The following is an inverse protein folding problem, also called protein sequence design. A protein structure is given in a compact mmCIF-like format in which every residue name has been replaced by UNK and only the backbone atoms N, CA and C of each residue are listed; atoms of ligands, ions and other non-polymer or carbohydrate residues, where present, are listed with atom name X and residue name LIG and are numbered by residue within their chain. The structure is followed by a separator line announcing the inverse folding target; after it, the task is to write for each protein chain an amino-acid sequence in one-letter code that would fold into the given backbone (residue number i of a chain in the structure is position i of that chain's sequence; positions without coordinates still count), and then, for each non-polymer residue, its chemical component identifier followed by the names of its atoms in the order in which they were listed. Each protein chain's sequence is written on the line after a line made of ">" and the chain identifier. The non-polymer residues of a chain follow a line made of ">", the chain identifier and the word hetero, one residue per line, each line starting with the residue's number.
data_IF_447700227953
#
_entry.id   IF_447700227953
#
_cell.length_a   1.000
_cell.length_b   1.000
_cell.length_c   1.000
_cell.angle_alpha   90.00
_cell.angle_beta   90.00
_cell.angle_gamma   90.00
#
_symmetry.space_group_name_H-M   'P 1'
#
loop_
_entity.id
_entity.type
_entity.pdbx_description
1 polymer ?
#
# COMPACT_ATOMS: atom_id res chain seq x y z
N UNK A 1 -15.75 -21.05 -12.39
CA UNK A 1 -14.08 -20.71 -12.38
C UNK A 1 -13.55 -21.13 -13.42
N UNK A 2 -12.31 -20.57 -13.93
CA UNK A 2 -11.70 -21.70 -15.37
C UNK A 2 -10.61 -22.57 -14.99
N UNK A 3 -10.85 -23.76 -15.52
CA UNK A 3 -9.62 -24.60 -14.64
C UNK A 3 -8.16 -24.35 -15.04
N UNK A 4 -7.09 -24.63 -13.95
CA UNK A 4 -6.13 -24.58 -14.11
C UNK A 4 -5.24 -25.30 -15.28
N UNK A 5 -4.60 -25.07 -16.38
CA UNK A 5 -3.90 -26.47 -16.87
C UNK A 5 -2.61 -25.55 -17.49
N UNK A 6 -1.91 -26.19 -17.55
CA UNK A 6 0.04 -26.43 -17.48
C UNK A 6 0.80 -26.95 -18.73
N UNK A 7 1.20 -25.82 -19.70
CA UNK A 7 2.04 -26.90 -21.13
C UNK A 7 2.59 -27.83 -20.55
N UNK A 8 3.30 -27.89 -19.21
CA UNK A 8 3.84 -28.93 -18.99
C UNK A 8 3.96 -29.58 -17.65
N UNK A 9 4.13 -30.55 -17.22
CA UNK A 9 3.98 -30.92 -15.50
C UNK A 9 5.45 -30.09 -14.93
N UNK A 10 6.19 -29.91 -15.23
CA UNK A 10 7.50 -29.31 -14.58
C UNK A 10 7.53 -27.97 -14.54
N UNK A 11 6.18 -27.46 -15.14
CA UNK A 11 5.49 -26.10 -15.15
C UNK A 11 5.03 -25.55 -13.81
N UNK A 12 4.28 -26.86 -13.42
CA UNK A 12 3.81 -26.96 -12.18
C UNK A 12 3.97 -26.28 -10.93
N UNK A 13 4.87 -26.84 -10.58
CA UNK A 13 5.61 -26.61 -9.12
C UNK A 13 5.81 -25.20 -9.32
N UNK A 14 6.24 -24.68 -10.68
CA UNK A 14 6.84 -22.78 -10.40
C UNK A 14 5.48 -22.16 -10.54
N UNK A 15 4.83 -22.43 -11.06
CA UNK A 15 3.47 -21.45 -11.72
C UNK A 15 2.04 -21.56 -10.70
N UNK A 16 1.84 -23.00 -9.87
CA UNK A 16 0.77 -23.81 -8.58
C UNK A 16 0.25 -22.26 -8.22
N UNK A 17 1.84 -21.36 -7.61
CA UNK A 17 1.56 -20.35 -6.76
C UNK A 17 0.70 -19.10 -7.42
N UNK A 18 0.60 -19.24 -8.19
CA UNK A 18 -0.18 -18.45 -9.72
C UNK A 18 -1.00 -18.64 -10.79
N UNK A 19 -1.56 -19.85 -9.88
CA UNK A 19 -2.35 -20.42 -11.40
C UNK A 19 -2.42 -20.79 -12.38
N UNK A 20 -0.82 -20.92 -12.65
CA UNK A 20 -0.46 -21.16 -14.72
C UNK A 20 0.18 -20.41 -14.51
N UNK A 21 0.01 -18.97 -14.24
CA UNK A 21 0.63 -17.61 -14.89
C UNK A 21 2.10 -17.34 -14.48
N UNK A 22 2.63 -16.91 -15.71
CA UNK A 22 4.19 -16.20 -15.17
C UNK A 22 4.09 -15.11 -14.63
N UNK A 23 4.30 -14.53 -13.60
CA UNK A 23 4.14 -13.13 -12.95
C UNK A 23 5.36 -12.33 -12.09
N UNK A 24 6.23 -13.40 -11.91
CA UNK A 24 6.97 -12.73 -11.28
C UNK A 24 8.54 -13.41 -11.57
N UNK A 25 9.76 -12.18 -11.73
CA UNK A 25 11.13 -12.53 -12.55
C UNK A 25 11.77 -13.81 -11.81
N UNK A 26 11.34 -14.08 -10.35
CA UNK A 26 11.93 -15.47 -9.72
C UNK A 26 11.47 -16.99 -10.65
N UNK A 27 10.23 -16.61 -10.85
CA UNK A 27 9.43 -17.73 -12.22
C UNK A 27 10.22 -17.83 -13.04
N UNK A 28 10.69 -16.80 -14.12
CA UNK A 28 11.26 -16.75 -15.19
C UNK A 28 12.47 -17.58 -14.75
N UNK A 29 13.38 -17.38 -14.23
CA UNK A 29 14.59 -18.50 -13.61
C UNK A 29 14.47 -19.65 -13.50
N UNK A 30 13.34 -20.10 -12.54
CA UNK A 30 13.18 -21.33 -12.17
C UNK A 30 11.92 -21.97 -13.71
N UNK A 31 11.33 -21.49 -14.35
CA UNK A 31 10.90 -22.48 -15.69
C UNK A 31 12.38 -22.24 -16.33
N UNK A 32 13.26 -21.11 -16.54
CA UNK A 32 14.39 -22.18 -17.80
C UNK A 32 15.18 -23.31 -16.80
N UNK A 33 15.53 -23.19 -15.42
CA UNK A 33 15.89 -24.40 -15.08
C UNK A 33 15.20 -25.60 -15.06
N UNK A 34 13.88 -26.12 -15.04
CA UNK A 34 12.77 -26.41 -14.90
C UNK A 34 12.70 -27.54 -16.19
N UNK A 35 12.47 -26.38 -17.04
CA UNK A 35 11.81 -26.72 -18.71
C UNK A 35 13.22 -27.04 -19.68
N UNK A 36 13.89 -26.24 -18.87
CA UNK A 36 15.65 -26.39 -20.28
C UNK A 36 16.72 -26.66 -19.66
N UNK A 37 17.20 -26.73 -18.25
CA UNK A 37 17.96 -27.15 -17.99
C UNK A 37 19.17 -26.10 -17.57
N UNK A 38 18.54 -25.01 -17.73
CA UNK A 38 19.60 -24.22 -17.67
C UNK A 38 20.41 -23.81 -16.16
N UNK A 39 21.90 -23.28 -16.33
CA UNK A 39 22.47 -22.93 -15.35
C UNK A 39 21.91 -21.71 -14.60
N UNK A 40 21.97 -21.55 -12.96
CA UNK A 40 22.07 -20.44 -12.71
C UNK A 40 22.46 -18.63 -13.88
N UNK A 41 23.74 -18.97 -13.83
CA UNK A 41 24.20 -17.81 -15.15
C UNK A 41 22.79 -17.97 -16.14
N UNK A 42 22.13 -18.87 -16.54
CA UNK A 42 22.25 -18.98 -18.41
C UNK A 42 20.87 -18.03 -17.72
N UNK A 43 20.11 -18.35 -16.73
CA UNK A 43 18.80 -18.18 -16.02
C UNK A 43 18.86 -16.97 -16.28
N UNK A 44 19.71 -16.35 -15.48
CA UNK A 44 20.11 -14.42 -15.11
C UNK A 44 19.88 -14.34 -16.24
N UNK A 45 20.84 -14.57 -17.19
CA UNK A 45 21.32 -13.82 -18.47
C UNK A 45 19.87 -13.97 -19.61
N UNK A 46 18.81 -14.96 -19.19
CA UNK A 46 18.06 -14.93 -19.81
C UNK A 46 16.78 -13.89 -19.32
N UNK A 47 16.61 -13.54 -17.91
CA UNK A 47 15.65 -12.63 -17.37
C UNK A 47 16.27 -11.39 -17.59
N UNK A 48 17.49 -10.93 -17.33
CA UNK A 48 18.70 -9.53 -18.39
C UNK A 48 18.17 -9.39 -19.59
N UNK A 49 17.88 -10.18 -20.02
CA UNK A 49 18.02 -10.08 -21.71
C UNK A 49 16.63 -9.87 -21.96
N UNK A 50 15.44 -10.48 -21.50
CA UNK A 50 13.62 -10.38 -21.23
C UNK A 50 13.47 -8.92 -20.75
N UNK A 51 14.35 -8.07 -19.74
CA UNK A 51 13.81 -7.15 -19.28
C UNK A 51 14.18 -5.72 -20.07
N UNK A 52 15.29 -6.35 -20.96
CA UNK A 52 15.90 -5.28 -21.68
C UNK A 52 15.45 -4.33 -23.29
N UNK A 53 15.22 -3.45 -23.67
CA UNK A 53 14.51 -3.02 -24.85
C UNK A 53 15.85 -3.23 -26.22
N UNK A 54 16.95 -3.50 -25.82
CA UNK A 54 17.55 -3.58 -26.82
C UNK A 54 18.06 -5.30 -26.72
N UNK A 55 18.03 -6.58 -26.29
CA UNK A 55 18.06 -7.50 -26.55
C UNK A 55 17.88 -8.39 -27.56
N UNK A 56 17.32 -8.03 -28.59
CA UNK A 56 16.65 -8.95 -29.33
C UNK A 56 17.58 -10.15 -29.94
N UNK A 57 18.90 -9.76 -30.48
CA UNK A 57 19.89 -10.99 -31.23
C UNK A 57 20.38 -11.50 -29.50
N UNK A 58 20.00 -11.26 -28.78
CA UNK A 58 20.20 -12.16 -27.35
C UNK A 58 19.31 -12.65 -26.92
N UNK A 59 17.81 -12.74 -26.72
CA UNK A 59 16.91 -13.19 -26.59
C UNK A 59 17.05 -14.69 -27.92
N UNK A 60 17.10 -14.30 -28.95
CA UNK A 60 17.39 -15.57 -30.09
C UNK A 60 18.21 -16.56 -29.84
N UNK A 61 19.15 -16.07 -29.50
CA UNK A 61 20.14 -16.94 -28.94
C UNK A 61 19.95 -17.81 -27.82
N UNK A 62 19.18 -17.23 -26.63
CA UNK A 62 18.58 -17.90 -25.59
C UNK A 62 17.57 -18.46 -25.91
N UNK A 63 16.78 -18.55 -27.32
CA UNK A 63 15.66 -19.19 -27.51
C UNK A 63 16.09 -20.53 -28.15
N UNK A 64 17.40 -20.41 -28.63
CA UNK A 64 17.97 -21.39 -29.03
C UNK A 64 18.50 -22.90 -27.91
N UNK A 65 19.14 -22.25 -27.00
CA UNK A 65 20.01 -22.59 -26.43
C UNK A 65 18.41 -23.11 -25.37
N UNK A 66 17.24 -22.10 -25.42
CA UNK A 66 16.40 -23.05 -24.35
C UNK A 66 15.31 -24.01 -25.09
N UNK A 67 15.25 -23.96 -26.16
CA UNK A 67 14.66 -25.48 -27.36
C UNK A 67 15.79 -26.45 -27.42
N UNK A 68 17.08 -26.23 -27.29
CA UNK A 68 17.88 -27.19 -27.23
C UNK A 68 17.81 -27.72 -25.82
N UNK A 69 17.76 -27.25 -24.58
CA UNK A 69 17.90 -27.85 -23.61
C UNK A 69 16.44 -28.51 -23.08
N UNK A 70 15.38 -27.92 -23.38
CA UNK A 70 14.20 -28.75 -23.78
C UNK A 70 13.68 -30.16 -24.20
N UNK A 71 14.56 -29.60 -25.46
CA UNK A 71 14.24 -31.27 -26.43
C UNK A 71 15.41 -32.08 -24.97
N UNK A 72 16.39 -31.95 -24.41
CA UNK A 72 17.46 -32.92 -23.72
C UNK A 72 16.17 -33.28 -22.52
N UNK A 73 15.22 -32.61 -21.77
CA UNK A 73 14.31 -33.12 -20.72
C UNK A 73 13.53 -34.01 -21.48
N UNK A 74 13.42 -33.65 -22.63
CA UNK A 74 12.00 -34.59 -23.55
C UNK A 74 10.92 -33.68 -23.63
N UNK A 75 11.28 -32.49 -23.43
CA UNK A 75 9.66 -31.70 -23.83
C UNK A 75 10.13 -31.10 -25.43
N UNK A 76 8.90 -31.35 -25.61
CA UNK A 76 8.37 -31.04 -27.45
C UNK A 76 8.89 -30.02 -27.55
N UNK A 77 9.13 -29.56 -29.13
CA UNK A 77 8.88 -28.33 -29.48
C UNK A 77 8.25 -27.29 -29.38
N UNK A 78 7.23 -28.13 -29.75
CA UNK A 78 5.60 -27.13 -29.99
C UNK A 78 5.97 -26.11 -28.18
N UNK A 79 5.40 -27.25 -27.26
CA UNK A 79 5.54 -26.71 -25.62
C UNK A 79 6.43 -25.57 -25.52
N UNK A 80 7.91 -25.97 -25.92
CA UNK A 80 8.79 -25.16 -25.27
C UNK A 80 9.23 -24.03 -26.02
N UNK A 81 8.60 -23.97 -27.20
CA UNK A 81 8.36 -22.64 -28.02
C UNK A 81 7.25 -21.77 -27.22
N UNK A 82 6.09 -22.45 -26.95
CA UNK A 82 5.51 -21.55 -26.49
C UNK A 82 5.01 -21.66 -25.26
N UNK A 83 6.07 -21.90 -24.36
CA UNK A 83 6.74 -21.47 -22.89
C UNK A 83 7.31 -20.37 -23.28
N UNK A 84 8.61 -20.55 -24.32
CA UNK A 84 9.72 -19.23 -24.52
C UNK A 84 8.88 -18.09 -24.72
N UNK A 85 7.76 -18.60 -25.94
CA UNK A 85 7.03 -16.81 -25.98
C UNK A 85 5.96 -16.26 -25.05
N UNK A 86 5.40 -17.15 -24.26
CA UNK A 86 5.13 -16.56 -22.74
C UNK A 86 6.62 -15.77 -21.95
N UNK A 87 6.93 -16.25 -21.56
CA UNK A 87 8.33 -16.27 -20.95
C UNK A 87 8.90 -14.65 -21.80
N UNK A 88 8.79 -14.58 -23.12
CA UNK A 88 9.17 -12.92 -23.78
C UNK A 88 7.99 -12.15 -23.77
N UNK A 89 7.19 -12.64 -23.59
CA UNK A 89 5.48 -11.62 -23.98
C UNK A 89 5.91 -11.38 -22.14
N UNK A 90 6.20 -11.77 -21.11
CA UNK A 90 5.73 -11.50 -19.71
C UNK A 90 7.45 -11.02 -19.61
N UNK A 91 8.54 -11.00 -19.64
CA UNK A 91 9.75 -10.24 -19.48
C UNK A 91 9.54 -8.73 -19.22
N UNK A 92 8.66 -8.28 -20.30
CA UNK A 92 8.96 -6.61 -19.79
C UNK A 92 7.80 -6.21 -18.66
N UNK A 93 6.46 -7.18 -18.29
CA UNK A 93 5.59 -6.86 -17.22
C UNK A 93 6.53 -8.12 -15.94
N UNK A 94 7.23 -8.54 -15.84
CA UNK A 94 7.81 -9.58 -14.49
C UNK A 94 7.90 -8.40 -13.37
N UNK A 95 7.26 -8.62 -12.31
CA UNK A 95 7.82 -8.21 -11.10
C UNK A 95 8.30 -8.87 -10.47
N UNK A 96 9.47 -8.10 -9.17
CA UNK A 96 9.94 -8.70 -8.46
C UNK A 96 9.45 -9.52 -7.19
N UNK A 97 9.13 -10.58 -6.94
CA UNK A 97 8.59 -11.10 -5.91
C UNK A 97 8.52 -10.63 -4.49
N UNK A 98 9.48 -10.38 -4.35
CA UNK A 98 10.52 -9.79 -2.91
C UNK A 98 9.65 -8.66 -2.28
N UNK A 99 10.05 -7.74 -3.47
CA UNK A 99 9.38 -6.85 -3.27
C UNK A 99 8.01 -6.36 -3.43
N UNK A 100 7.45 -7.25 -4.09
CA UNK A 100 5.92 -7.38 -4.28
C UNK A 100 5.39 -7.56 -3.16
N UNK A 101 5.86 -9.10 -2.06
CA UNK A 101 5.27 -9.13 -0.55
C UNK A 101 5.93 -8.62 0.18
N UNK A 102 6.72 -7.80 0.39
CA UNK A 102 7.53 -6.52 1.17
C UNK A 102 5.58 -5.58 1.23
N UNK A 103 5.20 -5.31 0.02
CA UNK A 103 4.15 -4.48 0.41
C UNK A 103 3.02 -4.54 0.28
N UNK A 104 2.59 -5.96 -0.22
CA UNK A 104 2.15 -6.68 0.29
C UNK A 104 0.88 -7.07 1.84
N UNK A 105 2.50 -7.15 2.53
CA UNK A 105 2.46 -6.92 4.05
C UNK A 105 1.79 -5.80 4.68
N UNK A 106 2.34 -4.25 4.34
CA UNK A 106 1.59 -3.26 4.89
C UNK A 106 0.34 -3.04 4.60
N UNK A 107 0.11 -2.91 3.35
CA UNK A 107 -1.23 -3.95 2.62
C UNK A 107 -2.31 -4.22 3.45
N UNK A 108 -1.90 -5.52 3.63
CA UNK A 108 -2.63 -6.22 4.78
C UNK A 108 -3.06 -5.64 5.74
N UNK A 109 -1.79 -5.58 6.28
CA UNK A 109 -2.02 -4.95 7.77
C UNK A 109 -2.42 -4.17 7.98
N UNK A 110 -2.39 -2.61 6.79
CA UNK A 110 -3.66 -1.74 7.02
C UNK A 110 -4.90 -1.77 6.96
N UNK A 111 -5.38 -2.83 5.99
CA UNK A 111 -6.06 -3.42 5.70
C UNK A 111 -7.04 -3.99 7.01
N UNK A 112 -6.14 -5.10 7.51
CA UNK A 112 -6.79 -5.40 8.77
C UNK A 112 -7.41 -4.55 9.75
N UNK A 113 -5.99 -3.51 10.30
CA UNK A 113 -6.27 -2.63 11.18
C UNK A 113 -7.54 -1.60 10.79
N UNK A 114 -7.90 -1.42 9.77
CA UNK A 114 -9.04 -0.78 8.60
C UNK A 114 -10.91 -2.12 9.12
N UNK A 115 -9.88 -3.08 8.86
CA UNK A 115 -11.32 -3.89 9.25
C UNK A 115 -12.07 -4.06 10.55
N UNK A 116 -10.23 -4.24 11.22
CA UNK A 116 -10.81 -4.55 13.15
C UNK A 116 -10.98 -3.28 13.64
N UNK A 117 -10.32 -2.72 13.53
CA UNK A 117 -9.91 -1.09 14.28
C UNK A 117 -9.71 0.11 13.64
N UNK A 118 -10.92 0.30 13.12
CA UNK A 118 -11.67 1.63 11.95
C UNK A 118 -11.08 2.64 12.75
N UNK A 119 -11.57 2.94 13.78
CA UNK A 119 -11.41 4.08 14.47
C UNK A 119 -10.12 4.78 14.80
N UNK A 120 -9.21 3.61 15.41
CA UNK A 120 -7.58 3.96 15.54
C UNK A 120 -6.92 4.11 13.96
N UNK A 121 -7.01 2.86 13.11
CA UNK A 121 -7.02 3.21 11.85
C UNK A 121 -6.71 4.81 11.38
N UNK A 122 -8.22 5.77 10.83
CA UNK A 122 -8.96 6.65 10.09
C UNK A 122 -7.96 7.96 11.53
N UNK A 123 -8.01 7.76 12.93
CA UNK A 123 -7.16 8.85 13.92
C UNK A 123 -5.64 8.83 13.17
N UNK A 124 -5.01 7.48 13.28
CA UNK A 124 -3.55 7.20 12.67
C UNK A 124 -3.63 8.22 11.55
N UNK A 125 -4.05 8.25 9.97
CA UNK A 125 -4.14 8.66 9.38
C UNK A 125 -4.40 9.69 8.92
N UNK A 126 -5.65 10.48 9.95
CA UNK A 126 -5.76 11.76 10.24
C UNK A 126 -4.30 12.75 11.14
N UNK A 127 -3.51 11.72 11.89
CA UNK A 127 -2.92 12.39 13.01
C UNK A 127 -1.14 12.40 12.18
N UNK A 128 -1.24 12.02 11.33
CA UNK A 128 0.00 11.83 10.09
C UNK A 128 -0.15 12.70 9.31
N UNK A 129 -0.87 13.78 8.87
CA UNK A 129 -1.12 14.30 8.10
C UNK A 129 -0.19 15.55 7.95
N UNK A 130 -0.15 15.76 6.82
CA UNK A 130 0.30 15.57 5.64
C UNK A 130 0.41 14.70 4.96
N UNK A 131 -0.32 13.35 4.48
CA UNK A 131 -0.09 12.75 3.30
C UNK A 131 -0.12 12.25 2.10
N UNK A 132 1.16 11.79 1.23
CA UNK A 132 0.73 12.54 0.14
C UNK A 132 -0.30 12.02 -1.16
N UNK A 133 -1.52 11.13 -0.67
CA UNK A 133 -2.20 10.66 -1.66
C UNK A 133 -3.73 10.97 -1.47
N UNK A 134 -4.20 11.64 -0.18
CA UNK A 134 -5.64 11.61 0.33
C UNK A 134 -5.52 12.83 0.89
N UNK A 135 -6.58 13.66 0.93
CA UNK A 135 -7.30 15.25 1.36
C UNK A 135 -7.91 14.49 2.73
N UNK A 136 -7.58 15.05 4.38
CA UNK A 136 -8.22 14.96 5.14
C UNK A 136 -9.69 14.47 5.11
N UNK A 137 -10.13 15.45 3.93
CA UNK A 137 -11.61 15.54 3.97
C UNK A 137 -11.97 14.42 3.38
N UNK A 138 -11.03 13.50 2.28
CA UNK A 138 -11.64 12.54 1.60
C UNK A 138 -11.64 11.04 3.11
N UNK A 139 -10.63 10.86 3.51
CA UNK A 139 -10.43 10.31 4.62
C UNK A 139 -11.62 10.23 5.93
N UNK A 140 -11.62 11.61 6.44
CA UNK A 140 -13.19 11.57 6.58
C UNK A 140 -14.15 10.80 5.97
N UNK A 141 -14.98 11.40 4.78
CA UNK A 141 -15.40 10.98 4.46
C UNK A 141 -15.46 9.36 3.93
N UNK A 142 -14.53 8.57 3.80
CA UNK A 142 -14.45 7.37 3.93
C UNK A 142 -14.49 6.31 5.63
N UNK A 143 -14.30 6.92 6.14
CA UNK A 143 -14.85 6.96 7.27
C UNK A 143 -16.29 6.64 8.11
N UNK A 144 -16.89 8.00 7.71
CA UNK A 144 -18.24 8.26 7.53
C UNK A 144 -18.75 7.35 6.66
N UNK A 145 -18.87 6.76 5.60
CA UNK A 145 -18.68 5.91 4.85
C UNK A 145 -18.67 4.39 5.80
N UNK A 146 -17.69 4.29 6.25
CA UNK A 146 -17.39 2.97 6.89
C UNK A 146 -18.08 3.02 8.37
N UNK A 147 -19.29 4.19 8.67
CA UNK A 147 -20.04 3.72 9.93
C UNK A 147 -19.70 4.32 10.98
N UNK A 148 -18.28 5.32 10.71
CA UNK A 148 -17.58 6.01 12.07
C UNK A 148 -18.68 6.93 12.38
N UNK A 149 -18.53 7.31 13.23
CA UNK A 149 -19.29 8.85 13.99
C UNK A 149 -17.91 9.64 14.05
N UNK A 150 -18.43 10.89 13.13
CA UNK A 150 -17.33 11.99 12.94
C UNK A 150 -17.40 13.03 13.66
N UNK A 151 -16.53 13.52 14.73
CA UNK A 151 -17.06 14.20 15.95
C UNK A 151 -16.57 15.37 15.78
N UNK A 152 -17.21 16.55 15.89
CA UNK A 152 -16.31 18.18 15.67
C UNK A 152 -15.16 18.40 16.60
N UNK A 153 -14.86 19.19 16.44
CA UNK A 153 -13.39 20.09 17.43
C UNK A 153 -14.12 19.92 19.26
N UNK A 154 -14.28 19.92 20.27
CA UNK A 154 -14.79 19.89 21.39
C UNK A 154 -13.75 21.27 22.49
N UNK A 155 -13.78 22.13 22.49
CA UNK A 155 -13.10 22.73 24.16
C UNK A 155 -13.09 21.97 25.35
N UNK A 156 -13.68 20.95 25.39
CA UNK A 156 -13.26 20.32 26.95
C UNK A 156 -13.23 18.81 26.64
N UNK A 157 -13.15 18.18 25.06
CA UNK A 157 -12.53 16.78 25.31
C UNK A 157 -11.82 16.60 23.71
N UNK A 158 -11.42 17.70 23.16
CA UNK A 158 -10.52 17.38 22.06
C UNK A 158 -9.21 17.47 22.66
N UNK A 159 -8.15 17.19 22.31
CA UNK A 159 -6.96 17.26 22.21
C UNK A 159 -6.16 18.11 20.87
N UNK A 160 -4.88 18.41 21.33
CA UNK A 160 -4.02 18.68 20.05
C UNK A 160 -4.23 17.77 18.63
N UNK A 161 -4.32 16.47 18.91
CA UNK A 161 -4.15 15.63 17.59
C UNK A 161 -6.05 14.87 18.15
N UNK A 162 -6.21 14.13 16.65
CA UNK A 162 -7.52 13.28 17.09
C UNK A 162 -7.46 12.35 17.59
N UNK A 163 -8.44 11.99 18.40
CA UNK A 163 -8.65 10.89 19.31
C UNK A 163 -9.36 9.96 18.69
N UNK A 164 -9.49 8.48 19.36
CA UNK A 164 -10.72 7.85 19.25
C UNK A 164 -11.50 8.46 20.30
N UNK A 165 -13.00 8.40 19.97
CA UNK A 165 -13.98 8.47 21.44
C UNK A 165 -15.48 7.78 21.48
N UNK A 166 -15.44 6.64 21.70
CA UNK A 166 -16.32 5.70 21.56
C UNK A 166 -16.25 5.03 20.37
N UNK A 167 -16.91 5.05 19.09
CA UNK A 167 -16.90 4.04 17.85
C UNK A 167 -16.51 5.09 17.38
N UNK A 168 -16.27 6.53 17.57
CA UNK A 168 -16.25 7.38 16.43
C UNK A 168 -14.75 7.93 16.74
N UNK A 169 -14.47 9.65 15.77
CA UNK A 169 -13.06 9.95 16.02
C UNK A 169 -13.57 11.62 16.61
N UNK A 170 -13.12 11.87 17.48
CA UNK A 170 -12.56 13.39 17.80
C UNK A 170 -11.57 14.11 16.64
N UNK A 171 -12.23 14.85 16.17
CA UNK A 171 -11.57 15.93 16.02
C UNK A 171 -10.33 16.70 16.53
N UNK A 172 -9.29 17.05 16.48
CA UNK A 172 -8.05 17.55 17.49
C UNK A 172 -8.12 19.13 17.14
N UNK A 173 -7.73 20.15 17.68
CA UNK A 173 -7.27 21.68 17.31
C UNK A 173 -6.16 21.86 16.19
N UNK A 174 -5.61 20.43 16.18
CA UNK A 174 -4.47 20.70 14.64
C UNK A 174 -5.42 20.56 13.43
N UNK A 175 -6.85 20.50 13.27
CA UNK A 175 -7.80 20.79 12.38
C UNK A 175 -8.17 21.98 12.48
N UNK A 176 -8.23 22.76 12.96
CA UNK A 176 -8.48 24.12 13.49
C UNK A 176 -7.64 25.24 12.25
N UNK A 177 -7.93 25.82 11.43
CA UNK A 177 -7.38 26.77 10.33
C UNK A 177 -6.46 28.02 11.56
N UNK A 178 -4.82 28.21 11.26
CA UNK A 178 -4.27 28.59 12.07
C UNK A 178 -4.36 28.86 13.76
N UNK A 179 -4.52 27.79 13.98
CA UNK A 179 -4.51 27.38 15.36
C UNK A 179 -2.57 26.50 15.04
N UNK A 180 -1.80 27.20 15.61
CA UNK A 180 -0.34 26.94 15.55
C UNK A 180 -0.23 25.87 16.74
N UNK A 181 1.31 25.47 17.27
CA UNK A 181 1.08 24.80 18.43
C UNK A 181 0.74 25.31 19.71
N UNK A 182 1.64 26.24 19.91
CA UNK A 182 1.56 27.78 20.81
C UNK A 182 0.01 27.84 21.17
N UNK A 183 -0.85 28.28 20.13
CA UNK A 183 -2.32 28.34 20.33
C UNK A 183 -2.96 27.27 21.33
N UNK A 184 -2.84 25.99 21.36
CA UNK A 184 -3.17 24.52 21.26
C UNK A 184 -3.02 23.98 22.85
N UNK A 185 -1.20 24.34 23.04
CA UNK A 185 -0.58 24.33 24.17
C UNK A 185 -1.24 24.76 25.54
N UNK A 186 -1.42 26.77 25.13
CA UNK A 186 -1.99 27.19 25.70
C UNK A 186 -3.32 27.48 26.30
N UNK A 187 -4.15 26.76 24.79
CA UNK A 187 -5.57 26.23 25.02
C UNK A 187 -5.73 25.05 26.58
N UNK A 188 -4.93 23.88 26.03
CA UNK A 188 -4.71 22.96 26.92
C UNK A 188 -4.55 22.76 28.24
N UNK A 189 -3.59 23.70 28.56
CA UNK A 189 -3.21 24.58 29.76
C UNK A 189 -3.65 25.08 30.40
N UNK A 190 -4.66 25.62 29.85
CA UNK A 190 -5.50 26.55 30.67
C UNK A 190 -6.64 25.76 31.09
N UNK A 191 -7.17 24.80 30.41
CA UNK A 191 -7.95 23.76 30.32
C UNK A 191 -7.89 22.90 31.52
N UNK A 192 -6.49 22.63 31.65
CA UNK A 192 -5.77 21.16 33.25
C UNK A 192 -6.50 22.51 34.17
N UNK A 193 -6.66 23.40 34.50
CA UNK A 193 -7.37 24.10 35.92
C UNK A 193 -8.51 24.30 36.47
N UNK A 194 -9.16 24.03 35.30
CA UNK A 194 -10.60 23.58 35.02
C UNK A 194 -11.28 23.64 33.90
N UNK A 195 -12.62 23.13 34.01
CA UNK A 195 -13.45 23.67 32.48
C UNK A 195 -13.84 25.06 32.49
N UNK A 196 -13.77 25.34 30.91
CA UNK A 196 -14.17 26.43 30.67
C UNK A 196 -15.63 26.82 30.59
N UNK A 197 -16.00 27.99 31.45
CA UNK A 197 -17.46 27.78 32.03
C UNK A 197 -18.23 28.87 30.63
N UNK A 198 -17.76 29.87 29.99
CA UNK A 198 -17.97 30.78 28.99
C UNK A 198 -17.12 30.83 28.17
N UNK A 199 -17.50 32.14 27.24
CA UNK A 199 -16.49 32.55 25.76
C UNK A 199 -16.02 33.55 26.61
N UNK A 200 -16.07 34.20 27.50
CA UNK A 200 -15.33 35.22 28.36
C UNK A 200 -14.39 34.44 29.34
N UNK A 201 -14.66 33.68 30.01
CA UNK A 201 -13.62 32.66 30.44
C UNK A 201 -12.82 31.99 30.13
N UNK A 202 -12.96 31.58 28.54
CA UNK A 202 -11.77 30.93 27.56
C UNK A 202 -11.02 32.42 27.39
N UNK A 203 -11.47 33.41 26.52
CA UNK A 203 -10.87 34.67 26.22
C UNK A 203 -9.44 34.87 27.38
N UNK A 204 -10.53 35.14 28.33
CA UNK A 204 -9.48 35.76 29.69
C UNK A 204 -8.43 34.48 30.48
N UNK A 205 -8.42 33.46 30.50
CA UNK A 205 -7.56 32.62 30.46
C UNK A 205 -6.45 31.90 29.41
N UNK A 206 -7.48 32.02 27.74
CA UNK A 206 -6.37 31.54 26.86
C UNK A 206 -5.56 32.67 26.13
N UNK A 207 -6.39 34.10 26.23
CA UNK A 207 -5.76 34.98 25.66
C UNK A 207 -5.08 34.69 24.69
N UNK A 208 -5.92 34.09 23.49
CA UNK A 208 -6.10 33.98 22.08
C UNK A 208 -6.75 34.94 21.59
N UNK A 209 -5.76 35.18 20.05
CA UNK A 209 -6.34 36.03 19.30
C UNK A 209 -7.91 36.09 18.95
N UNK A 210 -8.16 37.46 18.71
CA UNK A 210 -9.99 37.23 18.43
C UNK A 210 -9.73 36.15 17.15
N UNK A 211 -9.57 36.24 16.21
CA UNK A 211 -9.25 35.26 14.75
C UNK A 211 -9.66 34.05 15.60
N UNK A 212 -8.92 33.34 16.47
CA UNK A 212 -8.57 32.24 16.46
C UNK A 212 -9.91 31.58 17.46
N UNK A 213 -10.56 32.47 18.17
CA UNK A 213 -11.92 32.60 18.89
C UNK A 213 -12.35 32.18 18.13
N UNK A 214 -12.71 33.24 16.62
CA UNK A 214 -13.96 33.09 15.99
C UNK A 214 -13.72 31.84 14.92
N UNK A 215 -12.62 31.25 15.01
CA UNK A 215 -12.39 30.29 14.34
C UNK A 215 -12.51 28.68 15.41
N UNK A 216 -12.49 28.83 16.51
CA UNK A 216 -13.07 27.70 17.49
C UNK A 216 -14.46 27.96 17.58
N UNK A 217 -15.55 29.27 17.37
CA UNK A 217 -16.80 28.75 17.41
C UNK A 217 -17.22 28.49 15.88
N UNK A 218 -16.66 28.44 14.88
CA UNK A 218 -16.82 28.24 13.56
C UNK A 218 -16.74 26.67 13.45
N UNK A 219 -15.85 26.14 14.05
CA UNK A 219 -15.59 25.02 14.10
C UNK A 219 -16.17 23.83 14.94
N UNK A 220 -17.21 24.71 15.84
CA UNK A 220 -18.23 23.64 16.64
C UNK A 220 -17.99 24.20 18.23
#
# INVERSE_FOLDING_TARGET
>A
MEPITYLHPNLEPVLAETLGVILFQEQVLKVARDLAGFTPGQGELLRRALSSKRGEAAIEKLRGNFLTGAAQQGVSEAIATEVFDQLRAFGGYAFAKSHAAAFAVLVYQSAWLKHYHPAAFYTGLLNNQPMGFWNPAVIVGDAKRGGLSILSVDLQRSGARCQVEGKGIRLGFNYIGGFGEVAVVRLLEARQTSPFVNLADLCRRTRLAKRLVEQLITAG
#
